data_IF_396444959530
#
_entry.id   IF_396444959530
#
_cell.length_a   1.000
_cell.length_b   1.000
_cell.length_c   1.000
_cell.angle_alpha   90.00
_cell.angle_beta   90.00
_cell.angle_gamma   90.00
#
_symmetry.space_group_name_H-M   'P 1'
#
loop_
_entity.id
_entity.type
_entity.pdbx_description
1 polymer ?
#
# COMPACT_ATOMS: atom_id res chain seq x y z
N UNK A 1 -16.45 -35.20 -24.15
CA UNK A 1 -15.42 -34.59 -23.62
C UNK A 1 -15.75 -33.74 -22.16
N UNK A 2 -15.19 -34.34 -21.31
CA UNK A 2 -16.02 -33.36 -19.73
C UNK A 2 -14.90 -32.34 -20.01
N UNK A 3 -15.36 -31.28 -20.25
CA UNK A 3 -14.49 -30.03 -20.32
C UNK A 3 -14.03 -30.03 -18.41
N UNK A 4 -12.80 -29.80 -18.26
CA UNK A 4 -11.82 -29.52 -17.11
C UNK A 4 -12.19 -28.42 -16.73
N UNK A 5 -13.74 -28.33 -15.69
CA UNK A 5 -13.20 -27.31 -15.03
C UNK A 5 -11.90 -26.35 -14.36
N UNK A 6 -11.79 -25.68 -14.29
CA UNK A 6 -10.46 -25.20 -13.73
C UNK A 6 -11.11 -25.15 -11.79
N UNK A 7 -9.79 -25.60 -11.25
CA UNK A 7 -9.82 -25.43 -9.93
C UNK A 7 -9.43 -24.91 -9.31
N UNK A 8 -8.34 -23.92 -9.96
CA UNK A 8 -7.13 -22.42 -8.97
C UNK A 8 -8.28 -21.29 -9.45
N UNK A 9 -9.01 -20.75 -8.58
CA UNK A 9 -9.17 -19.82 -8.50
C UNK A 9 -9.46 -18.38 -8.74
N UNK A 10 -9.32 -17.18 -9.79
CA UNK A 10 -8.76 -16.05 -10.06
C UNK A 10 -9.76 -14.41 -9.51
N UNK A 11 -8.62 -14.35 -8.83
CA UNK A 11 -9.13 -12.67 -7.95
C UNK A 11 -8.40 -11.96 -8.89
N UNK A 12 -9.01 -10.71 -9.33
CA UNK A 12 -9.02 -9.63 -10.16
C UNK A 12 -9.18 -8.40 -9.22
N UNK A 13 -8.66 -7.93 -9.32
CA UNK A 13 -7.96 -6.15 -8.54
C UNK A 13 -8.84 -4.84 -9.56
N UNK A 14 -10.30 -4.43 -8.96
CA UNK A 14 -11.01 -3.04 -9.66
C UNK A 14 -10.24 -1.77 -9.57
N UNK A 15 -10.04 -1.69 -10.61
CA UNK A 15 -9.73 -0.22 -10.65
C UNK A 15 -10.16 0.66 -12.05
N UNK A 16 -9.84 2.11 -12.23
CA UNK A 16 -9.74 2.65 -13.72
C UNK A 16 -10.22 2.27 -15.07
N UNK A 17 -9.30 0.82 -14.80
CA UNK A 17 -9.41 0.15 -16.14
C UNK A 17 -10.90 -0.88 -16.04
N UNK A 18 -11.53 -0.70 -15.44
CA UNK A 18 -12.50 -1.92 -14.98
C UNK A 18 -13.59 -1.42 -14.45
N UNK A 19 -13.60 -0.05 -14.85
CA UNK A 19 -15.28 0.32 -13.93
C UNK A 19 -16.55 0.36 -14.66
N UNK A 20 -16.41 -0.03 -16.21
CA UNK A 20 -16.98 0.39 -17.05
C UNK A 20 -17.65 -1.35 -17.51
N UNK A 21 -19.82 -1.43 -17.37
CA UNK A 21 -20.28 -2.58 -17.50
C UNK A 21 -19.35 -3.55 -18.40
N UNK A 22 -18.81 -3.01 -19.72
CA UNK A 22 -18.79 -4.00 -20.84
C UNK A 22 -16.88 -4.50 -19.98
N UNK A 23 -16.22 -4.02 -19.16
CA UNK A 23 -15.10 -4.53 -18.87
C UNK A 23 -15.06 -5.14 -17.51
N UNK A 24 -16.26 -5.01 -16.59
CA UNK A 24 -16.74 -6.23 -15.63
C UNK A 24 -17.52 -7.24 -16.63
N UNK A 25 -17.91 -7.28 -17.44
CA UNK A 25 -18.74 -8.21 -17.63
C UNK A 25 -17.78 -9.27 -19.48
N UNK A 26 -17.19 -8.39 -19.41
CA UNK A 26 -15.87 -9.02 -19.60
C UNK A 26 -14.58 -9.77 -19.19
N UNK A 27 -14.72 -9.57 -17.91
CA UNK A 27 -13.51 -10.10 -16.68
C UNK A 27 -14.71 -11.39 -16.28
N UNK A 28 -15.96 -10.77 -16.04
CA UNK A 28 -16.94 -12.70 -15.84
C UNK A 28 -16.52 -13.88 -16.91
N UNK A 29 -16.75 -13.29 -18.24
CA UNK A 29 -16.43 -13.89 -18.82
C UNK A 29 -15.68 -14.73 -19.46
N UNK A 30 -14.10 -14.06 -19.32
CA UNK A 30 -13.05 -14.22 -18.96
C UNK A 30 -12.81 -15.64 -17.73
N UNK A 31 -13.62 -15.61 -17.00
CA UNK A 31 -13.99 -16.06 -15.82
C UNK A 31 -13.01 -15.93 -14.12
N UNK A 32 -13.25 -14.76 -13.96
CA UNK A 32 -12.91 -14.19 -12.75
C UNK A 32 -14.01 -14.45 -11.54
N UNK A 33 -13.53 -15.17 -10.56
CA UNK A 33 -14.66 -15.77 -9.28
C UNK A 33 -14.38 -14.91 -8.35
N UNK A 34 -13.44 -13.71 -8.26
CA UNK A 34 -13.30 -12.88 -6.98
C UNK A 34 -12.77 -11.81 -7.43
N UNK A 35 -13.35 -10.70 -7.17
CA UNK A 35 -13.16 -9.17 -7.57
C UNK A 35 -12.83 -8.68 -6.04
N UNK A 36 -11.23 -8.11 -6.30
CA UNK A 36 -10.33 -7.21 -4.87
C UNK A 36 -10.84 -5.88 -5.00
N UNK A 37 -11.31 -5.45 -4.45
CA UNK A 37 -11.85 -3.66 -4.11
C UNK A 37 -10.53 -3.05 -2.83
N UNK A 38 -9.86 -2.38 -3.45
CA UNK A 38 -8.79 -2.09 -2.89
C UNK A 38 -8.96 -0.73 -2.16
N UNK A 39 -9.20 -0.35 -0.72
CA UNK A 39 -9.46 0.67 -0.36
C UNK A 39 -8.15 1.23 0.11
N UNK A 40 -7.14 1.10 -0.38
CA UNK A 40 -6.08 2.18 -0.37
C UNK A 40 -6.61 3.29 -1.11
N UNK A 41 -7.46 3.26 -2.09
CA UNK A 41 -7.71 4.10 -3.67
C UNK A 41 -9.33 4.31 -3.81
N UNK A 42 -10.27 5.01 -3.86
CA UNK A 42 -11.40 5.68 -4.03
C UNK A 42 -12.15 6.00 -3.07
N UNK A 43 -13.15 6.08 -3.21
CA UNK A 43 -14.27 6.64 -2.27
C UNK A 43 -15.19 5.60 -1.87
N UNK A 44 -15.97 5.65 -0.57
CA UNK A 44 -16.94 4.79 -0.09
C UNK A 44 -17.69 4.52 -1.17
N UNK A 45 -18.43 5.30 -1.68
CA UNK A 45 -19.36 5.42 -2.88
C UNK A 45 -19.14 4.98 -4.08
N UNK A 46 -17.66 5.04 -4.27
CA UNK A 46 -17.23 4.36 -5.15
C UNK A 46 -16.75 2.72 -5.44
N UNK A 47 -16.69 2.68 -4.12
CA UNK A 47 -16.88 1.02 -3.97
C UNK A 47 -18.22 0.63 -3.49
N UNK A 48 -19.13 1.29 -3.36
CA UNK A 48 -20.47 0.79 -3.12
C UNK A 48 -20.84 0.79 -5.08
N UNK A 49 -20.80 1.82 -5.66
CA UNK A 49 -21.24 1.75 -6.58
C UNK A 49 -20.64 0.36 -7.48
N UNK A 50 -19.13 0.00 -7.29
CA UNK A 50 -18.88 -1.25 -7.74
C UNK A 50 -18.79 -2.28 -7.54
N UNK A 51 -19.66 -2.34 -6.73
CA UNK A 51 -20.17 -4.04 -5.81
C UNK A 51 -21.19 -4.39 -6.03
N UNK A 52 -22.53 -3.31 -6.28
CA UNK A 52 -23.31 -3.37 -6.80
C UNK A 52 -23.13 -3.44 -8.46
N UNK A 53 -22.59 -2.75 -9.07
CA UNK A 53 -22.42 -3.27 -10.55
C UNK A 53 -21.69 -4.63 -10.85
N UNK A 54 -20.97 -5.11 -10.21
CA UNK A 54 -20.35 -5.94 -9.90
C UNK A 54 -21.62 -7.46 -9.87
N UNK A 55 -22.35 -7.56 -8.86
CA UNK A 55 -23.14 -8.03 -8.52
C UNK A 55 -24.68 -7.97 -9.50
N UNK A 56 -24.77 -6.92 -10.25
CA UNK A 56 -25.86 -6.86 -11.14
C UNK A 56 -25.51 -7.78 -12.72
N UNK A 57 -24.33 -7.26 -13.14
CA UNK A 57 -23.45 -8.01 -14.35
C UNK A 57 -23.10 -9.24 -14.01
N UNK A 58 -22.74 -9.83 -12.77
CA UNK A 58 -22.85 -11.40 -12.53
C UNK A 58 -24.17 -12.14 -12.51
N UNK A 59 -25.40 -11.69 -12.15
CA UNK A 59 -26.46 -12.17 -12.32
C UNK A 59 -26.81 -12.07 -13.48
N UNK A 60 -26.24 -11.38 -14.57
CA UNK A 60 -27.10 -11.23 -16.00
C UNK A 60 -25.45 -12.18 -16.41
N UNK A 61 -24.79 -12.35 -15.67
CA UNK A 61 -24.11 -13.93 -16.57
C UNK A 61 -24.40 -15.08 -16.01
N UNK A 62 -25.12 -15.09 -15.17
CA UNK A 62 -25.21 -16.24 -14.37
C UNK A 62 -24.21 -17.20 -13.31
N UNK A 63 -23.43 -16.01 -12.85
CA UNK A 63 -22.33 -15.88 -12.13
C UNK A 63 -22.05 -15.40 -10.72
N UNK A 64 -21.97 -16.49 -9.79
CA UNK A 64 -21.80 -15.65 -8.41
C UNK A 64 -20.56 -15.43 -8.21
N UNK A 65 -20.15 -13.92 -8.48
CA UNK A 65 -18.58 -13.57 -7.84
C UNK A 65 -18.76 -13.28 -5.94
N UNK A 66 -17.86 -13.71 -5.82
CA UNK A 66 -17.00 -13.35 -4.06
C UNK A 66 -16.94 -11.62 -4.19
N UNK A 67 -16.94 -10.85 -3.39
CA UNK A 67 -16.12 -9.61 -3.51
C UNK A 67 -15.20 -9.58 -1.81
N UNK A 68 -14.20 -9.08 -2.45
CA UNK A 68 -13.08 -9.34 -1.25
C UNK A 68 -12.68 -8.01 -1.32
N UNK A 69 -12.78 -7.37 0.15
CA UNK A 69 -12.54 -5.45 0.82
C UNK A 69 -11.20 -6.04 1.04
N UNK A 70 -10.53 -5.42 0.45
CA UNK A 70 -8.91 -5.17 0.87
C UNK A 70 -8.59 -3.91 1.74
N UNK A 71 -8.53 -3.75 3.37
CA UNK A 71 -8.26 -3.18 4.12
C UNK A 71 -7.03 -2.10 3.59
N UNK A 72 -6.53 -1.24 4.42
CA UNK A 72 -5.69 -0.46 3.40
C UNK A 72 -4.71 -0.49 4.69
N UNK A 73 -4.29 -1.50 5.70
CA UNK A 73 -2.81 -0.89 6.59
C UNK A 73 -2.57 0.11 7.07
N UNK A 74 -1.79 -0.26 8.38
CA UNK A 74 -0.85 1.16 8.80
C UNK A 74 0.34 1.35 7.48
N UNK A 75 -0.09 2.59 6.59
CA UNK A 75 0.94 3.05 5.86
C UNK A 75 2.31 3.63 6.15
N UNK A 76 2.95 3.00 6.43
CA UNK A 76 4.77 3.26 6.90
C UNK A 76 5.44 3.83 5.78
N UNK A 77 5.25 5.07 5.26
CA UNK A 77 5.71 5.85 4.43
C UNK A 77 6.72 7.13 4.37
N UNK A 78 7.85 7.90 3.25
CA UNK A 78 8.13 8.70 3.89
C UNK A 78 6.90 9.83 3.15
N UNK A 79 7.44 11.37 3.75
CA UNK A 79 6.96 12.47 3.51
C UNK A 79 7.26 12.95 2.02
N UNK A 80 7.20 14.39 2.24
CA UNK A 80 7.25 14.60 0.49
C UNK A 80 8.41 15.60 0.70
N UNK A 81 9.13 15.51 0.01
CA UNK A 81 10.28 15.95 -0.20
C UNK A 81 10.66 17.47 -1.52
N UNK A 82 11.14 18.67 -1.01
CA UNK A 82 11.18 19.78 -1.51
C UNK A 82 10.90 19.81 -2.81
N UNK A 83 11.93 18.91 -3.78
CA UNK A 83 12.01 19.10 -5.21
C UNK A 83 11.44 17.50 -5.29
N UNK A 84 10.18 16.96 -4.97
CA UNK A 84 9.90 15.68 -5.09
C UNK A 84 10.30 14.43 -5.52
N UNK A 85 11.98 14.45 -5.32
CA UNK A 85 12.83 13.39 -5.41
C UNK A 85 13.89 14.00 -4.68
N UNK A 86 14.90 12.92 -4.68
CA UNK A 86 16.23 13.57 -4.42
C UNK A 86 17.17 11.71 -5.27
N UNK A 87 18.39 11.58 -5.64
CA UNK A 87 19.27 10.93 -5.82
C UNK A 87 19.88 10.65 -4.30
N UNK A 88 20.27 9.20 -3.93
CA UNK A 88 21.02 8.48 -3.18
C UNK A 88 22.04 7.86 -3.67
N UNK A 89 23.60 8.31 -3.11
CA UNK A 89 24.50 7.01 -3.59
C UNK A 89 24.93 6.04 -2.14
N UNK A 90 25.52 4.78 -2.85
CA UNK A 90 26.22 4.22 -1.16
C UNK A 90 27.13 4.59 -1.02
N UNK A 91 27.00 4.62 1.08
CA UNK A 91 27.61 5.49 1.38
C UNK A 91 27.08 6.91 2.06
N UNK A 92 26.30 7.38 1.43
CA UNK A 92 25.90 8.68 1.85
C UNK A 92 24.74 8.44 3.00
N UNK A 93 25.22 9.59 3.98
CA UNK A 93 24.62 9.54 5.12
C UNK A 93 22.94 10.09 5.18
N UNK A 94 22.14 9.70 5.18
CA UNK A 94 20.87 9.97 4.98
C UNK A 94 19.42 9.91 6.36
N UNK A 95 19.09 11.10 7.04
CA UNK A 95 18.42 11.08 8.07
C UNK A 95 16.46 10.49 7.82
N UNK A 96 15.65 9.58 8.34
CA UNK A 96 14.48 9.69 8.56
C UNK A 96 14.10 10.52 9.73
N UNK A 97 13.63 11.52 9.76
CA UNK A 97 13.65 12.00 11.22
C UNK A 97 11.85 12.83 11.16
N UNK A 98 10.82 11.97 12.40
CA UNK A 98 9.57 12.24 12.77
C UNK A 98 9.41 13.12 12.36
N UNK A 99 10.13 14.42 12.98
CA UNK A 99 10.26 15.79 13.46
C UNK A 99 10.27 16.77 12.20
N UNK A 100 10.66 16.45 10.88
CA UNK A 100 10.91 16.77 9.96
C UNK A 100 9.25 17.20 9.15
N UNK A 101 8.92 18.14 8.97
CA UNK A 101 7.36 18.34 8.10
C UNK A 101 7.30 17.80 6.97
N UNK A 102 6.29 17.51 5.94
CA UNK A 102 5.59 16.94 5.08
C UNK A 102 6.12 18.02 3.73
N UNK A 103 6.68 18.06 2.90
CA UNK A 103 7.54 19.08 1.68
C UNK A 103 8.84 19.71 2.04
N UNK A 104 9.45 19.50 3.65
CA UNK A 104 10.59 20.07 4.12
C UNK A 104 11.77 18.52 3.59
N UNK A 105 11.61 17.41 3.14
CA UNK A 105 12.86 17.10 2.74
C UNK A 105 13.74 17.29 1.97
N UNK A 106 15.11 16.88 2.10
CA UNK A 106 15.96 16.98 0.91
C UNK A 106 17.03 15.89 1.47
N UNK A 107 18.16 16.67 0.44
CA UNK A 107 19.35 15.04 -0.01
C UNK A 107 20.11 14.86 1.71
N UNK A 108 19.80 14.86 2.68
CA UNK A 108 20.07 14.27 3.92
C UNK A 108 19.15 14.04 5.29
N UNK A 109 17.88 14.62 4.90
CA UNK A 109 17.20 14.17 5.68
C UNK A 109 15.15 14.09 5.20
N UNK A 110 14.71 13.31 5.19
CA UNK A 110 13.48 13.18 5.05
C UNK A 110 12.23 12.75 6.61
N UNK A 111 10.67 13.64 6.09
CA UNK A 111 9.98 13.09 6.78
C UNK A 111 9.17 11.47 7.06
N UNK A 112 8.70 11.07 8.02
CA UNK A 112 8.00 9.72 7.99
C UNK A 112 6.61 9.82 8.17
N UNK A 113 5.61 9.35 7.90
CA UNK A 113 3.92 9.17 8.09
C UNK A 113 4.33 8.46 9.74
N UNK A 114 4.75 7.44 10.20
CA UNK A 114 4.83 6.63 11.23
C UNK A 114 5.91 7.40 12.31
N UNK A 115 5.10 8.21 13.11
CA UNK A 115 5.97 8.95 14.22
C UNK A 115 6.60 7.99 15.48
N UNK A 116 6.27 6.82 15.40
CA UNK A 116 6.55 5.83 16.09
C UNK A 116 7.85 5.45 15.62
N UNK A 117 8.37 5.28 14.22
CA UNK A 117 9.54 4.85 13.37
C UNK A 117 10.50 4.67 14.64
N UNK A 118 11.14 5.77 15.46
CA UNK A 118 12.23 6.14 16.14
C UNK A 118 12.47 4.55 17.40
N UNK A 119 10.82 4.44 17.87
CA UNK A 119 11.00 3.85 18.79
C UNK A 119 10.78 2.00 18.20
N UNK A 120 10.55 1.25 16.71
CA UNK A 120 10.94 0.37 16.43
C UNK A 120 12.39 0.18 15.70
N UNK A 121 12.95 0.72 15.54
CA UNK A 121 14.18 0.37 15.16
C UNK A 121 15.65 0.89 15.83
N UNK A 122 16.54 0.55 15.53
CA UNK A 122 18.20 0.03 16.82
C UNK A 122 18.98 -0.02 15.63
N UNK A 123 20.29 0.30 16.56
CA UNK A 123 21.77 0.61 15.81
C UNK A 123 21.59 -0.96 14.86
N UNK A 124 21.90 -1.28 13.75
CA UNK A 124 22.14 -2.05 12.86
C UNK A 124 20.97 -2.73 11.93
N UNK A 125 20.04 -2.19 12.36
CA UNK A 125 18.50 -2.28 11.75
C UNK A 125 18.57 -2.17 10.01
N UNK A 126 18.16 -2.48 9.12
CA UNK A 126 17.76 -2.44 7.94
C UNK A 126 16.49 -2.33 7.23
N UNK A 127 16.42 -1.00 6.99
CA UNK A 127 14.94 -0.23 6.57
C UNK A 127 15.18 -0.60 4.53
N UNK A 128 14.22 -1.05 4.37
CA UNK A 128 13.82 -1.09 3.36
C UNK A 128 12.84 -0.81 2.25
N UNK A 129 13.27 0.45 1.47
CA UNK A 129 12.43 1.54 1.04
C UNK A 129 12.52 1.80 -0.72
N UNK A 130 11.18 1.84 -0.78
CA UNK A 130 10.43 1.81 -2.47
C UNK A 130 10.51 0.25 -3.13
N UNK A 131 10.13 -0.76 -2.63
CA UNK A 131 10.05 -2.04 -2.52
C UNK A 131 11.23 -2.76 -2.85
N UNK A 132 12.81 -2.45 -1.80
CA UNK A 132 13.34 -2.51 -2.07
C UNK A 132 14.86 -2.14 -3.12
N UNK A 133 14.39 -0.86 -3.68
CA UNK A 133 14.98 -0.33 -4.40
C UNK A 133 16.36 0.48 -3.76
N UNK A 134 15.85 1.24 -2.52
CA UNK A 134 16.59 1.44 -1.78
C UNK A 134 16.79 0.80 -0.43
N UNK A 135 17.79 0.99 0.14
CA UNK A 135 18.49 0.23 1.31
C UNK A 135 19.04 1.16 2.56
N UNK A 136 18.44 1.58 3.36
CA UNK A 136 19.20 2.29 4.45
C UNK A 136 19.44 1.28 5.32
N UNK A 137 20.58 1.32 6.35
CA UNK A 137 21.05 0.32 7.35
C UNK A 137 21.86 1.88 8.50
N UNK A 138 20.40 1.60 9.69
CA UNK A 138 20.41 2.10 10.90
C UNK A 138 21.62 2.54 11.20
N UNK A 139 22.04 3.56 11.66
CA UNK A 139 23.53 3.87 12.47
C UNK A 139 23.26 4.61 13.76
N UNK A 140 21.92 5.51 14.39
CA UNK A 140 21.71 5.67 15.62
C UNK A 140 20.42 6.49 15.26
N UNK A 141 19.61 5.79 16.78
CA UNK A 141 18.41 6.95 16.72
C UNK A 141 18.53 7.92 18.12
N UNK A 142 18.42 9.12 17.25
CA UNK A 142 18.29 10.09 18.83
C UNK A 142 16.89 11.01 18.53
N UNK A 143 16.50 10.90 19.49
CA UNK A 143 15.08 12.07 19.68
C UNK A 143 14.03 11.04 18.62
N UNK A 144 13.57 12.31 17.61
CA UNK A 144 12.81 11.87 16.49
C UNK A 144 13.67 11.64 15.07
N UNK A 145 14.94 11.26 15.63
CA UNK A 145 15.92 11.40 14.08
C UNK A 145 17.07 10.02 14.08
N UNK A 146 16.43 9.27 12.82
CA UNK A 146 17.07 7.97 12.98
C UNK A 146 18.36 8.38 11.72
N UNK A 147 19.63 8.46 12.35
CA UNK A 147 20.84 8.42 10.96
C UNK A 147 21.25 7.05 10.45
N UNK A 148 20.54 6.96 8.90
CA UNK A 148 21.60 5.87 8.81
C UNK A 148 22.69 5.69 7.67
N UNK A 149 23.25 5.29 6.96
CA UNK A 149 23.78 4.80 5.94
C UNK A 149 23.59 4.26 4.55
N UNK A 150 23.57 4.99 3.60
CA UNK A 150 22.96 4.08 2.19
C UNK A 150 23.50 2.92 1.82
N UNK A 151 23.28 2.08 2.22
CA UNK A 151 24.11 0.40 1.62
C UNK A 151 23.03 0.38 0.09
N UNK A 152 22.03 0.74 -0.32
CA UNK A 152 21.90 0.37 -1.93
C UNK A 152 21.41 1.76 -2.23
N UNK A 153 21.56 2.40 -3.19
CA UNK A 153 21.72 4.18 -3.57
C UNK A 153 20.49 3.82 -4.87
N UNK A 154 20.00 5.08 -5.29
CA UNK A 154 19.03 5.56 -6.42
C UNK A 154 18.45 6.77 -6.14
N UNK A 155 17.21 7.03 -7.35
CA UNK A 155 16.10 7.81 -7.20
C UNK A 155 15.59 7.67 -5.95
N UNK A 156 14.75 8.49 -4.89
CA UNK A 156 14.06 8.85 -3.91
C UNK A 156 12.99 9.51 -4.10
N UNK A 157 11.61 9.31 -3.85
CA UNK A 157 10.85 10.06 -4.48
C UNK A 157 9.76 10.49 -3.16
N UNK A 158 8.61 10.84 -3.22
CA UNK A 158 7.37 11.27 -2.04
C UNK A 158 7.13 9.34 -2.02
N UNK A 159 5.95 9.86 -0.91
CA UNK A 159 5.51 9.06 -0.61
C UNK A 159 5.71 7.16 -0.88
N UNK A 160 7.35 6.94 -0.14
CA UNK A 160 7.46 5.70 -0.82
C UNK A 160 7.82 5.03 0.21
N UNK A 161 7.45 3.40 0.78
CA UNK A 161 6.83 2.66 1.33
C UNK A 161 8.34 1.99 2.19
N UNK A 162 8.06 2.33 3.45
CA UNK A 162 9.02 1.69 4.11
C UNK A 162 9.22 0.46 5.15
N UNK A 163 9.65 -0.39 4.84
CA UNK A 163 10.07 -1.27 5.48
C UNK A 163 11.10 -2.13 6.53
N UNK A 164 10.66 -2.90 7.72
CA UNK A 164 12.16 -3.32 8.28
C UNK A 164 12.22 -4.63 7.91
N UNK A 165 13.47 -4.83 7.68
CA UNK A 165 13.66 -6.02 7.36
C UNK A 165 13.90 -6.72 8.57
N UNK A 166 12.92 -7.78 8.49
CA UNK A 166 13.09 -8.95 9.53
C UNK A 166 11.47 -8.33 10.08
N UNK A 167 10.85 -7.56 10.13
CA UNK A 167 9.80 -7.27 10.55
C UNK A 167 9.95 -6.53 11.84
N UNK A 168 8.76 -5.99 12.80
CA UNK A 168 9.23 -5.91 14.21
C UNK A 168 9.01 -4.20 14.33
N UNK A 169 8.56 -3.74 13.37
CA UNK A 169 7.45 -2.59 13.30
C UNK A 169 5.63 -2.97 14.42
N UNK A 170 5.50 -1.72 15.22
CA UNK A 170 4.94 -1.92 16.16
C UNK A 170 3.61 -1.27 15.89
N UNK A 171 3.24 -0.67 14.47
CA UNK A 171 2.14 -0.35 14.33
C UNK A 171 1.09 -1.24 14.35
N UNK A 172 -0.19 -0.30 14.98
CA UNK A 172 -1.27 -0.64 14.68
C UNK A 172 -2.01 -1.30 13.74
N UNK A 173 -2.23 -2.97 14.01
CA UNK A 173 -2.70 -3.68 12.89
C UNK A 173 -4.01 -3.37 11.77
N UNK A 174 -5.05 -2.26 12.63
CA UNK A 174 -5.49 -1.28 12.00
C UNK A 174 -6.50 0.04 12.31
N UNK A 175 -5.57 0.49 11.15
CA UNK A 175 -5.64 2.58 11.53
C UNK A 175 -7.25 2.85 11.77
N UNK A 176 -7.68 3.70 12.17
CA UNK A 176 -9.11 4.56 12.04
C UNK A 176 -9.31 4.46 10.18
N UNK A 177 -8.83 4.71 9.34
CA UNK A 177 -9.38 4.64 7.84
C UNK A 177 -9.93 2.94 8.24
N UNK A 178 -9.20 2.21 8.65
CA UNK A 178 -9.49 0.48 8.51
C UNK A 178 -10.60 0.78 9.14
N UNK A 179 -11.41 1.05 10.43
CA UNK A 179 -12.11 1.00 10.76
C UNK A 179 -13.42 1.65 10.29
N UNK A 180 -13.48 2.67 9.70
CA UNK A 180 -14.30 3.60 8.72
C UNK A 180 -14.40 2.50 7.38
N UNK A 181 -13.34 1.98 6.70
CA UNK A 181 -13.63 0.42 5.48
C UNK A 181 -14.42 -0.44 5.98
N UNK A 182 -13.97 -0.99 7.27
CA UNK A 182 -14.47 -1.99 7.81
C UNK A 182 -16.19 -2.21 8.05
N UNK A 183 -16.78 -0.90 7.89
CA UNK A 183 -18.11 -0.56 7.98
C UNK A 183 -18.85 -0.76 6.30
N UNK A 184 -18.00 0.11 5.90
CA UNK A 184 -18.35 0.42 4.13
C UNK A 184 -18.13 -1.10 3.44
N UNK A 185 -17.09 -2.21 3.80
CA UNK A 185 -17.14 -3.38 3.61
C UNK A 185 -18.01 -4.53 4.14
N UNK A 186 -18.92 -3.71 5.13
CA UNK A 186 -20.02 -4.54 6.07
C UNK A 186 -21.14 -4.45 4.97
N UNK A 187 -21.90 -2.89 4.95
CA UNK A 187 -22.72 -2.17 4.35
C UNK A 187 -22.80 -2.56 2.97
N UNK A 188 -21.71 -2.89 2.62
CA UNK A 188 -21.84 -3.82 0.64
C UNK A 188 -21.43 -5.40 0.86
N UNK A 189 -21.53 -6.18 1.94
CA UNK A 189 -21.96 -7.35 2.20
C UNK A 189 -20.24 -8.06 1.47
N UNK A 190 -19.43 -7.17 1.46
CA UNK A 190 -18.55 -7.96 1.01
C UNK A 190 -17.54 -8.90 1.88
#
# INVERSE_FOLDING_TARGET
>A
MRAFQRRTKIVATMGPATESDAAIDSLIKAGVDVVRLNFSHGTADEHRTRAENIRRIGLENNRHLAILADLQGPKIRLEKFKQGSIDLEVGDKFCLDTGCADGEGDIHQVGVTYKQLPQDVKNGDILVLDDGRIVLQVDAVEGTRISCTVQVGGELSDNKGINLKGGGLTAEVLTDKDKADLKIAALIDA
#
